data_IF_949675465332
#
_entry.id   IF_949675465332
#
_cell.length_a   1.000
_cell.length_b   1.000
_cell.length_c   1.000
_cell.angle_alpha   90.00
_cell.angle_beta   90.00
_cell.angle_gamma   90.00
#
_symmetry.space_group_name_H-M   'P 1'
#
loop_
_entity.id
_entity.type
_entity.pdbx_description
1 polymer ?
#
# COMPACT_ATOMS: atom_id res chain seq x y z
N UNK A 1 -24.71 -45.81 -41.05
CA UNK A 1 -25.19 -45.53 -39.63
C UNK A 1 -23.59 -46.26 -38.80
N UNK A 2 -23.68 -45.85 -37.35
CA UNK A 2 -22.45 -45.84 -36.47
C UNK A 2 -21.19 -44.76 -36.73
N UNK A 3 -21.48 -43.59 -36.08
CA UNK A 3 -21.60 -43.06 -34.66
C UNK A 3 -20.57 -43.82 -33.48
N UNK A 4 -19.11 -43.06 -33.93
CA UNK A 4 -18.18 -43.10 -32.84
C UNK A 4 -18.24 -41.79 -31.93
N UNK A 5 -18.50 -42.46 -30.65
CA UNK A 5 -19.37 -41.77 -29.63
C UNK A 5 -17.66 -41.29 -28.97
N UNK A 6 -17.30 -40.15 -28.45
CA UNK A 6 -16.23 -39.57 -27.46
C UNK A 6 -16.11 -40.38 -26.26
N UNK A 7 -15.18 -40.80 -25.65
CA UNK A 7 -15.04 -41.45 -24.33
C UNK A 7 -15.18 -40.44 -23.36
N UNK A 8 -15.39 -40.45 -22.32
CA UNK A 8 -15.67 -39.79 -21.42
C UNK A 8 -14.51 -39.98 -20.05
N UNK A 9 -14.00 -38.66 -19.91
CA UNK A 9 -12.41 -38.80 -19.35
C UNK A 9 -12.64 -38.88 -17.88
N UNK A 10 -12.15 -40.16 -16.59
CA UNK A 10 -12.68 -40.42 -15.36
C UNK A 10 -11.52 -39.34 -14.80
N UNK A 11 -12.96 -38.91 -13.60
CA UNK A 11 -11.78 -38.30 -12.41
C UNK A 11 -11.48 -37.90 -11.82
N UNK A 12 -9.83 -37.74 -12.00
CA UNK A 12 -8.98 -38.53 -11.03
C UNK A 12 -9.44 -37.46 -9.77
N UNK A 13 -9.10 -38.89 -8.45
CA UNK A 13 -9.76 -37.96 -6.85
C UNK A 13 -8.54 -37.12 -6.28
N UNK A 14 -8.84 -36.39 -5.73
CA UNK A 14 -8.38 -35.36 -4.85
C UNK A 14 -7.31 -35.54 -4.05
N UNK A 15 -5.83 -35.95 -4.18
CA UNK A 15 -4.73 -36.18 -3.62
C UNK A 15 -4.72 -35.15 -2.42
N UNK A 16 -4.82 -35.96 -1.23
CA UNK A 16 -4.63 -35.41 0.50
C UNK A 16 -3.33 -35.02 0.73
N UNK A 17 -2.70 -34.03 -0.01
CA UNK A 17 -1.59 -33.46 0.50
C UNK A 17 -0.88 -33.61 1.79
N UNK A 18 -0.34 -34.43 2.15
CA UNK A 18 -0.14 -34.73 3.54
C UNK A 18 0.44 -33.33 4.04
N UNK A 19 0.08 -32.94 4.91
CA UNK A 19 0.67 -31.64 6.33
C UNK A 19 1.79 -32.01 6.91
N UNK A 20 2.81 -31.02 5.90
CA UNK A 20 4.32 -30.95 6.66
C UNK A 20 3.78 -30.83 7.89
N UNK A 21 4.81 -31.25 8.55
CA UNK A 21 4.88 -31.38 9.95
C UNK A 21 6.16 -30.08 10.03
N UNK A 22 5.66 -28.84 10.74
CA UNK A 22 6.30 -27.53 10.36
C UNK A 22 7.14 -27.37 11.75
N UNK A 23 8.47 -28.62 11.57
CA UNK A 23 9.52 -28.36 12.47
C UNK A 23 10.71 -27.08 11.86
N UNK A 24 10.29 -26.07 12.40
CA UNK A 24 11.16 -25.25 12.03
C UNK A 24 10.77 -23.35 12.62
N UNK A 25 12.06 -22.74 12.78
CA UNK A 25 11.48 -21.68 13.05
C UNK A 25 10.50 -20.97 11.98
N UNK A 26 9.21 -20.30 12.25
CA UNK A 26 8.14 -19.44 11.71
C UNK A 26 9.02 -18.69 11.17
N UNK A 27 8.59 -18.54 9.39
CA UNK A 27 9.06 -17.77 8.30
C UNK A 27 8.50 -16.49 8.56
N UNK A 28 9.12 -15.37 8.60
CA UNK A 28 8.56 -13.63 9.18
C UNK A 28 7.22 -13.72 8.09
N UNK A 29 6.10 -13.07 8.26
CA UNK A 29 5.38 -13.00 6.95
C UNK A 29 6.25 -11.35 6.60
N UNK A 30 6.20 -11.61 5.43
CA UNK A 30 7.25 -10.02 4.42
C UNK A 30 5.94 -9.45 4.53
N UNK A 31 6.07 -8.10 4.91
CA UNK A 31 5.32 -6.97 4.71
C UNK A 31 4.70 -6.92 3.02
N UNK A 32 3.43 -6.78 2.83
CA UNK A 32 2.72 -6.31 1.55
C UNK A 32 3.21 -4.91 0.95
N UNK A 33 3.06 -4.59 -0.08
CA UNK A 33 3.97 -3.57 -1.30
C UNK A 33 2.32 -2.40 -1.27
N UNK A 34 2.23 -1.51 -0.94
CA UNK A 34 0.89 -0.68 -0.83
C UNK A 34 1.36 0.42 -1.75
N UNK A 35 0.66 1.09 -3.04
CA UNK A 35 0.68 2.46 -3.53
C UNK A 35 0.08 3.55 -2.84
N UNK A 36 0.27 4.43 -2.51
CA UNK A 36 -0.11 5.76 -1.74
C UNK A 36 0.45 6.74 -2.92
N UNK A 37 -1.09 7.87 -2.60
CA UNK A 37 -0.94 9.24 -3.08
C UNK A 37 -0.90 9.71 -2.30
N UNK A 38 -0.09 10.91 -2.50
CA UNK A 38 -0.06 11.87 -1.05
C UNK A 38 0.03 13.46 -1.93
N UNK A 39 -0.44 14.48 -1.16
CA UNK A 39 -0.92 15.91 -1.43
C UNK A 39 0.84 16.37 -1.39
N UNK A 40 1.19 17.29 -2.78
CA UNK A 40 2.33 17.91 -2.10
C UNK A 40 2.61 19.06 -1.25
N UNK A 41 1.21 19.55 -1.04
CA UNK A 41 1.45 20.82 -0.03
C UNK A 41 1.09 20.33 1.31
N UNK A 42 0.45 19.75 1.67
CA UNK A 42 0.27 19.11 3.03
C UNK A 42 0.96 17.72 3.61
N UNK A 43 1.17 16.69 2.88
CA UNK A 43 1.66 15.80 2.61
C UNK A 43 0.62 14.60 2.77
N UNK A 44 -1.16 14.75 3.20
CA UNK A 44 -1.52 14.11 3.16
C UNK A 44 -1.84 13.15 2.54
N UNK A 45 -2.08 11.46 2.82
CA UNK A 45 -2.47 10.08 1.90
C UNK A 45 -3.64 10.56 1.42
N UNK A 46 -3.89 10.38 0.19
CA UNK A 46 -5.44 10.40 -0.12
C UNK A 46 -5.63 8.66 -0.34
N UNK A 47 -6.94 8.87 -0.23
CA UNK A 47 -7.75 7.64 0.00
C UNK A 47 -7.77 6.80 -1.60
N UNK A 48 -7.84 5.42 -1.69
CA UNK A 48 -8.18 4.94 -3.10
C UNK A 48 -9.57 5.77 -4.00
N UNK A 49 -9.33 6.17 -5.02
CA UNK A 49 -10.33 6.42 -5.77
C UNK A 49 -10.38 8.10 -5.79
N UNK A 50 -9.39 8.78 -5.32
CA UNK A 50 -9.18 10.40 -5.15
C UNK A 50 -9.60 10.84 -6.85
N UNK A 51 -10.16 11.97 -6.87
CA UNK A 51 -9.66 12.81 -8.51
C UNK A 51 -8.77 13.04 -8.41
N UNK A 52 -7.28 12.97 -9.59
CA UNK A 52 -6.55 13.35 -9.70
C UNK A 52 -6.64 15.02 -10.40
N UNK A 53 -7.77 15.14 -10.71
CA UNK A 53 -7.65 16.71 -11.22
C UNK A 53 -8.67 17.30 -10.12
N UNK A 54 -8.95 16.87 -9.03
CA UNK A 54 -9.74 17.60 -7.85
C UNK A 54 -9.29 18.32 -7.47
N UNK A 55 -9.59 18.59 -5.76
CA UNK A 55 -8.53 19.15 -4.77
C UNK A 55 -8.42 18.26 -3.38
N UNK A 56 -7.35 18.57 -2.33
CA UNK A 56 -7.03 17.63 -1.65
C UNK A 56 -8.04 18.16 -0.38
N UNK A 57 -8.45 17.25 0.13
CA UNK A 57 -9.79 17.27 1.30
C UNK A 57 -9.24 17.40 2.61
N UNK A 58 -7.84 17.99 2.43
CA UNK A 58 -7.50 18.16 4.22
C UNK A 58 -6.99 19.59 3.61
N UNK A 59 -6.04 20.32 2.52
CA UNK A 59 -5.89 21.57 2.75
C UNK A 59 -6.78 22.10 2.00
N UNK A 60 -7.32 21.80 0.95
CA UNK A 60 -7.80 22.29 -0.43
C UNK A 60 -7.16 22.56 -2.03
N UNK A 61 -5.95 21.85 -1.49
CA UNK A 61 -4.78 22.72 -3.22
C UNK A 61 -5.27 21.63 -4.16
N UNK A 62 -5.17 22.33 -4.86
CA UNK A 62 -5.43 21.64 -6.18
C UNK A 62 -4.53 20.68 -6.93
N UNK A 63 -4.88 19.70 -6.65
CA UNK A 63 -4.77 18.26 -7.34
C UNK A 63 -3.24 18.09 -8.61
N UNK A 64 -4.02 19.10 -9.62
CA UNK A 64 -3.83 18.97 -10.93
C UNK A 64 -2.96 20.07 -11.18
N UNK A 65 -1.84 20.20 -10.52
CA UNK A 65 -0.43 20.68 -10.86
C UNK A 65 0.51 20.03 -11.27
N UNK A 66 1.92 21.48 -11.56
CA UNK A 66 3.07 20.61 -11.86
C UNK A 66 3.93 19.69 -10.57
N UNK A 67 3.72 20.53 -9.32
CA UNK A 67 4.63 19.93 -8.11
C UNK A 67 3.72 18.23 -7.62
N UNK A 68 2.66 17.99 -8.27
CA UNK A 68 1.96 16.57 -8.11
C UNK A 68 1.88 15.86 -9.26
N UNK A 69 2.56 16.04 -10.41
CA UNK A 69 3.36 15.35 -11.46
C UNK A 69 4.02 14.10 -11.56
N UNK A 70 3.93 13.36 -11.74
CA UNK A 70 5.10 12.54 -11.84
C UNK A 70 6.12 12.61 -12.97
N UNK A 71 5.88 13.51 -13.90
CA UNK A 71 7.10 13.51 -14.71
C UNK A 71 7.88 15.55 -14.43
N UNK A 72 7.22 15.89 -13.20
CA UNK A 72 7.85 16.79 -12.98
C UNK A 72 10.00 16.85 -12.54
N UNK A 73 10.40 17.39 -13.20
CA UNK A 73 12.15 17.65 -12.48
C UNK A 73 13.02 18.78 -12.76
N UNK A 74 13.02 19.28 -12.16
CA UNK A 74 13.57 20.56 -11.85
C UNK A 74 14.81 20.90 -12.65
N UNK A 75 15.78 19.76 -13.54
CA UNK A 75 16.54 19.66 -13.94
C UNK A 75 16.31 19.84 -15.49
N UNK A 76 15.10 19.43 -15.48
CA UNK A 76 14.61 19.24 -17.11
C UNK A 76 13.99 20.74 -17.74
N UNK A 77 14.42 20.82 -19.14
CA UNK A 77 14.04 21.75 -19.96
C UNK A 77 12.11 21.94 -19.44
N UNK A 78 12.06 23.43 -18.90
CA UNK A 78 10.56 23.67 -18.73
C UNK A 78 10.13 23.33 -17.00
N UNK A 79 11.14 22.34 -16.56
CA UNK A 79 10.86 21.60 -15.28
C UNK A 79 10.21 20.70 -15.42
N UNK A 80 10.03 19.63 -16.67
CA UNK A 80 9.29 18.82 -16.99
C UNK A 80 10.33 17.83 -17.54
N UNK A 81 10.03 16.67 -17.99
CA UNK A 81 10.49 15.22 -19.05
C UNK A 81 9.45 14.94 -20.01
N UNK A 82 8.83 15.68 -19.73
CA UNK A 82 7.49 15.47 -21.73
C UNK A 82 8.27 16.43 -21.87
N UNK A 83 7.70 16.17 -23.60
CA UNK A 83 8.00 17.69 -24.20
C UNK A 83 6.90 18.84 -24.13
N UNK A 84 6.88 19.29 -23.32
CA UNK A 84 5.79 20.39 -23.37
C UNK A 84 6.16 21.54 -24.50
N UNK A 85 4.52 21.94 -25.01
CA UNK A 85 4.82 22.93 -25.76
C UNK A 85 5.74 25.37 -24.85
N UNK A 86 5.11 25.07 -24.38
CA UNK A 86 5.03 26.48 -23.03
C UNK A 86 5.54 26.00 -21.33
N UNK A 87 6.26 26.75 -21.26
CA UNK A 87 6.96 26.88 -20.05
C UNK A 87 5.46 27.14 -19.05
N UNK A 88 4.84 26.59 -17.89
CA UNK A 88 4.22 26.71 -16.96
C UNK A 88 4.93 27.81 -15.55
N UNK A 89 4.25 28.90 -15.52
CA UNK A 89 4.85 29.86 -14.44
C UNK A 89 4.42 29.37 -13.24
N UNK A 90 3.45 29.23 -13.25
CA UNK A 90 2.92 28.70 -11.48
C UNK A 90 2.75 27.32 -11.54
N UNK A 91 3.87 26.81 -10.78
CA UNK A 91 3.76 25.35 -10.56
C UNK A 91 3.02 24.65 -9.87
N UNK A 92 2.57 25.18 -8.74
CA UNK A 92 1.66 25.23 -7.68
C UNK A 92 0.01 25.33 -7.82
N UNK A 93 -0.03 26.08 -9.15
CA UNK A 93 -1.60 25.90 -9.07
C UNK A 93 -1.80 25.22 -10.26
N UNK A 94 -3.46 24.79 -10.38
CA UNK A 94 -3.84 24.16 -11.74
C UNK A 94 -3.58 24.41 -12.68
N UNK A 95 -2.74 23.40 -13.39
CA UNK A 95 -2.66 23.37 -15.00
C UNK A 95 -4.11 22.81 -15.59
N UNK A 96 -3.84 22.77 -17.11
CA UNK A 96 -4.70 21.91 -18.09
C UNK A 96 -3.90 21.06 -18.96
N UNK A 97 -2.42 20.43 -18.27
CA UNK A 97 -1.55 20.02 -19.18
C UNK A 97 -1.70 18.60 -19.19
N UNK A 98 -2.18 18.23 -20.75
CA UNK A 98 -2.44 17.16 -21.16
C UNK A 98 -1.26 16.13 -20.69
N UNK A 99 -0.32 16.20 -20.28
CA UNK A 99 0.41 15.37 -20.02
C UNK A 99 0.72 14.91 -18.92
N UNK A 100 -0.08 15.23 -17.91
CA UNK A 100 -0.31 15.35 -16.14
C UNK A 100 -0.36 13.36 -15.97
N UNK A 101 0.23 13.31 -14.94
CA UNK A 101 0.07 12.39 -14.25
C UNK A 101 0.14 12.31 -12.86
N UNK A 102 -0.45 11.53 -12.00
CA UNK A 102 -0.41 12.14 -10.77
C UNK A 102 0.75 11.23 -10.28
N UNK A 103 1.76 11.48 -9.62
CA UNK A 103 2.89 10.80 -8.61
C UNK A 103 2.39 9.90 -7.14
N UNK A 104 2.42 8.62 -7.98
CA UNK A 104 2.30 7.69 -6.38
C UNK A 104 3.95 7.40 -6.03
N UNK A 105 3.58 6.68 -4.85
CA UNK A 105 4.95 6.30 -4.43
C UNK A 105 4.23 4.54 -4.01
N UNK A 106 5.44 3.70 -4.30
CA UNK A 106 5.22 2.46 -3.83
C UNK A 106 5.80 2.15 -2.25
N UNK A 107 5.33 1.97 -1.36
CA UNK A 107 5.68 1.86 -0.27
C UNK A 107 5.31 0.39 0.50
N UNK A 108 5.96 0.24 1.38
CA UNK A 108 5.75 -1.28 2.61
C UNK A 108 4.57 -0.80 3.36
N UNK A 109 3.72 -1.71 3.78
CA UNK A 109 2.60 -1.84 4.69
C UNK A 109 3.56 -2.11 5.91
N UNK A 110 3.71 -0.93 6.50
CA UNK A 110 4.49 -1.43 7.79
C UNK A 110 3.38 -0.68 8.72
N UNK A 111 2.32 -0.31 8.33
CA UNK A 111 1.27 -0.19 9.14
C UNK A 111 0.99 -1.27 10.03
N UNK A 112 0.68 -1.47 10.93
CA UNK A 112 0.24 -2.57 12.37
C UNK A 112 -1.26 -2.44 12.10
N UNK A 113 -1.66 -3.01 11.00
CA UNK A 113 -3.20 -3.43 10.51
C UNK A 113 -3.18 -4.11 12.06
N UNK A 114 -4.29 -3.36 12.32
CA UNK A 114 -4.84 -4.23 13.75
C UNK A 114 -5.45 -5.35 13.23
N UNK A 115 -4.59 -6.73 13.89
CA UNK A 115 -5.27 -7.73 13.67
C UNK A 115 -5.84 -8.19 14.12
N UNK A 116 -7.32 -8.13 13.51
CA UNK A 116 -8.71 -8.71 13.56
C UNK A 116 -8.46 -9.74 14.82
N UNK A 117 -7.88 -9.09 15.79
CA UNK A 117 -7.83 -10.80 17.03
C UNK A 117 -9.51 -10.96 17.21
N UNK A 118 -9.51 -12.00 16.64
CA UNK A 118 -10.82 -12.89 16.52
C UNK A 118 -10.55 -14.01 17.61
N UNK A 119 -11.63 -13.10 18.33
CA UNK A 119 -11.27 -13.90 20.11
C UNK A 119 -11.68 -15.77 20.40
N UNK A 120 -10.71 -16.42 19.52
CA UNK A 120 -10.67 -17.71 19.42
C UNK A 120 -9.70 -18.21 19.46
N UNK A 121 -9.35 -18.94 20.94
CA UNK A 121 -8.04 -19.86 20.93
C UNK A 121 -7.03 -18.96 21.84
N UNK A 122 -7.20 -18.36 23.35
CA UNK A 122 -6.19 -18.55 24.56
C UNK A 122 -6.02 -19.24 25.54
N UNK A 123 -5.56 -20.71 24.80
CA UNK A 123 -4.87 -21.45 25.84
C UNK A 123 -3.60 -21.98 25.71
N UNK A 124 -2.75 -21.31 26.07
CA UNK A 124 -1.28 -20.54 26.45
C UNK A 124 -1.12 -19.77 26.46
N UNK A 125 -0.45 -19.62 27.72
CA UNK A 125 -0.02 -18.34 28.36
C UNK A 125 1.40 -17.58 28.17
N UNK A 126 1.13 -16.30 26.99
CA UNK A 126 1.77 -15.21 27.08
C UNK A 126 0.58 -14.07 27.21
N UNK A 127 0.87 -13.24 28.39
CA UNK A 127 -0.19 -11.85 28.50
C UNK A 127 0.10 -11.15 27.32
N UNK A 128 -0.66 -10.22 26.49
CA UNK A 128 -1.09 -9.49 25.64
C UNK A 128 -0.16 -8.65 26.39
N UNK A 129 1.27 -7.76 25.91
CA UNK A 129 2.20 -6.57 26.14
C UNK A 129 0.97 -5.61 25.92
N UNK A 130 0.30 -4.86 26.86
CA UNK A 130 -0.41 -3.75 26.65
C UNK A 130 0.44 -2.26 26.74
N UNK A 131 0.23 -1.32 25.58
CA UNK A 131 1.10 -0.40 25.56
C UNK A 131 1.95 0.29 27.27
N UNK A 132 1.28 0.14 27.99
CA UNK A 132 1.28 0.34 29.71
C UNK A 132 1.98 -0.31 30.34
N UNK A 133 2.31 -1.92 30.15
CA UNK A 133 2.68 -2.92 30.79
C UNK A 133 4.16 -2.41 30.04
N UNK A 134 4.07 -2.38 29.03
CA UNK A 134 5.99 -1.68 28.27
C UNK A 134 6.89 -0.76 29.54
N UNK A 135 6.04 0.45 29.79
CA UNK A 135 6.44 1.54 30.15
C UNK A 135 6.84 1.21 31.77
N UNK A 136 5.87 0.40 32.76
CA UNK A 136 6.28 -0.23 34.20
C UNK A 136 7.17 -0.93 33.81
N UNK A 137 7.43 -1.86 32.82
CA UNK A 137 8.76 -3.13 32.64
C UNK A 137 10.11 -2.26 32.89
N UNK A 138 10.14 -1.16 32.28
CA UNK A 138 11.59 -0.26 31.62
C UNK A 138 11.73 0.48 33.41
N UNK A 139 10.62 0.98 34.22
CA UNK A 139 10.77 1.53 35.47
C UNK A 139 11.49 0.83 36.52
N UNK A 140 10.79 -0.51 36.33
CA UNK A 140 11.22 -1.54 37.24
C UNK A 140 12.19 -2.04 37.25
N UNK A 141 13.31 -2.21 36.00
CA UNK A 141 14.28 -2.23 35.97
C UNK A 141 15.51 -1.42 36.81
N UNK A 142 15.20 -0.48 36.32
CA UNK A 142 15.64 1.06 37.39
C UNK A 142 15.71 1.56 38.92
N UNK A 143 14.81 0.92 39.64
CA UNK A 143 14.06 0.88 41.09
C UNK A 143 15.23 -0.11 41.18
N UNK A 144 15.91 0.06 42.45
CA UNK A 144 16.57 -0.40 43.36
C UNK A 144 16.01 -0.21 44.72
#
# INVERSE_FOLDING_TARGET
>A
MESDAPKKKEKRPPEHRARQEQIGPRTPRMVGTITRARCSNCGAVLQTGFDPKGTCPRCGFELHCCKQCAYFDTAAQFECTRPIPERIAKKDARNDCTFYAFRTTIEKDTAPTAATVSPASRTGGFASIRPNDARKAFDDLFKK
#
